data_IF_165942039822
#
_entry.id   IF_165942039822
#
_cell.length_a   1.000
_cell.length_b   1.000
_cell.length_c   1.000
_cell.angle_alpha   90.00
_cell.angle_beta   90.00
_cell.angle_gamma   90.00
#
_symmetry.space_group_name_H-M   'P 1'
#
loop_
_entity.id
_entity.type
_entity.pdbx_description
1 polymer ?
#
# COMPACT_ATOMS: atom_id res chain seq x y z
N UNK A 1 49.43 0.69 22.96
CA UNK A 1 48.43 0.04 22.36
C UNK A 1 47.26 0.42 22.95
N UNK A 2 46.84 1.11 22.33
CA UNK A 2 45.03 1.65 21.89
C UNK A 2 44.56 1.72 20.83
N UNK A 3 44.24 0.51 20.00
CA UNK A 3 43.24 0.92 18.85
C UNK A 3 41.53 1.48 19.68
N UNK A 4 41.29 2.59 19.50
CA UNK A 4 39.96 2.98 19.35
C UNK A 4 39.22 2.56 18.49
N UNK A 5 38.70 1.49 18.37
CA UNK A 5 37.57 0.67 17.37
C UNK A 5 36.16 1.78 17.68
N UNK A 6 35.37 2.41 16.83
CA UNK A 6 34.35 3.42 17.32
C UNK A 6 33.13 2.39 17.25
N UNK A 7 32.79 1.98 18.64
CA UNK A 7 31.27 1.24 18.79
C UNK A 7 30.11 1.89 18.00
N UNK A 8 30.13 1.71 16.94
CA UNK A 8 28.69 2.18 15.76
C UNK A 8 28.15 0.68 16.19
N UNK A 9 27.18 1.16 16.97
CA UNK A 9 26.11 -0.09 17.04
C UNK A 9 24.93 0.32 16.09
N UNK A 10 25.18 -0.40 14.83
CA UNK A 10 24.78 0.13 13.84
C UNK A 10 23.11 -0.76 13.69
N UNK A 11 22.44 0.35 13.93
CA UNK A 11 20.92 0.00 13.55
C UNK A 11 21.18 0.04 12.24
N UNK A 12 20.83 -1.32 11.87
CA UNK A 12 20.77 -1.41 10.04
C UNK A 12 19.21 -1.14 9.75
N UNK A 13 19.31 0.15 9.51
CA UNK A 13 18.08 0.87 8.76
C UNK A 13 17.91 0.25 7.02
N UNK A 14 16.98 -0.86 7.16
CA UNK A 14 16.66 -0.92 5.41
C UNK A 14 16.85 0.01 4.54
N UNK A 15 17.32 0.17 3.28
CA UNK A 15 16.32 1.21 2.35
C UNK A 15 15.18 0.53 1.20
N UNK A 16 15.02 -0.40 2.17
CA UNK A 16 13.29 -0.83 1.70
C UNK A 16 12.24 0.28 1.38
N UNK A 17 11.85 0.69 0.63
CA UNK A 17 10.71 1.96 0.45
C UNK A 17 9.15 1.00 0.32
N UNK A 18 7.92 1.13 1.18
CA UNK A 18 7.03 0.58 0.98
C UNK A 18 6.23 2.47 1.21
N UNK A 19 5.55 2.29 0.12
CA UNK A 19 4.12 3.40 0.44
C UNK A 19 2.63 2.30 0.23
N UNK A 20 3.20 1.58 0.31
CA UNK A 20 1.22 0.20 -0.22
C UNK A 20 1.19 0.30 1.58
N UNK A 21 0.09 0.52 1.84
CA UNK A 21 -0.70 0.30 3.01
C UNK A 21 -1.44 -0.49 3.18
N UNK A 22 -1.70 -1.90 2.37
CA UNK A 22 -2.73 -2.64 2.06
C UNK A 22 -1.53 -4.33 1.57
N UNK A 23 -2.22 -5.25 2.36
CA UNK A 23 -1.02 -6.70 1.81
C UNK A 23 -2.67 -7.21 1.36
N UNK A 24 -2.38 -7.79 -0.09
CA UNK A 24 -3.62 -8.55 -0.71
C UNK A 24 -4.76 -9.24 -0.18
N UNK A 25 -4.02 -10.18 1.24
CA UNK A 25 -4.78 -10.55 2.06
C UNK A 25 -6.14 -9.90 2.79
N UNK A 26 -5.16 -8.51 3.69
CA UNK A 26 -5.96 -7.03 4.11
C UNK A 26 -6.48 -6.58 3.64
N UNK A 27 -6.99 -6.49 2.17
CA UNK A 27 -7.34 -5.24 1.95
C UNK A 27 -8.65 -5.35 1.67
N UNK A 28 -9.70 -6.23 1.91
CA UNK A 28 -10.88 -6.01 2.10
C UNK A 28 -11.67 -5.61 3.50
N UNK A 29 -11.04 -6.43 4.29
CA UNK A 29 -11.10 -6.10 5.84
C UNK A 29 -10.66 -4.86 6.23
N UNK A 30 -9.24 -4.07 5.92
CA UNK A 30 -8.74 -2.97 6.03
C UNK A 30 -9.40 -1.95 5.13
N UNK A 31 -9.43 -1.83 4.10
CA UNK A 31 -10.00 -1.17 2.78
C UNK A 31 -11.51 -0.87 3.61
N UNK A 32 -12.34 -1.57 3.85
CA UNK A 32 -13.81 -1.39 4.38
C UNK A 32 -13.81 -0.69 5.80
N UNK A 33 -12.83 -0.60 6.56
CA UNK A 33 -12.01 0.06 7.83
C UNK A 33 -11.86 1.24 7.51
N UNK A 34 -10.96 1.58 6.67
CA UNK A 34 -10.84 2.99 5.95
C UNK A 34 -11.79 4.02 5.21
N UNK A 35 -12.77 3.20 4.70
CA UNK A 35 -13.49 3.88 4.46
C UNK A 35 -14.71 4.25 5.22
N UNK A 36 -14.93 3.27 6.21
CA UNK A 36 -15.41 3.51 7.80
C UNK A 36 -15.10 5.70 8.05
N UNK A 37 -13.70 5.18 7.94
CA UNK A 37 -12.96 6.76 8.54
C UNK A 37 -14.02 8.09 7.94
N UNK A 38 -14.19 8.02 6.94
CA UNK A 38 -14.93 8.74 6.16
C UNK A 38 -16.23 8.80 6.37
N UNK A 39 -17.32 9.60 7.03
CA UNK A 39 -18.64 9.51 7.50
C UNK A 39 -19.75 9.42 5.48
N UNK A 40 -19.13 9.81 4.64
CA UNK A 40 -19.60 9.69 3.77
C UNK A 40 -20.05 8.32 3.06
N UNK A 41 -18.69 7.54 3.51
CA UNK A 41 -18.80 6.34 2.44
C UNK A 41 -19.17 5.05 3.68
N UNK A 42 -19.36 5.47 4.93
CA UNK A 42 -19.87 4.47 6.12
C UNK A 42 -21.42 4.99 5.82
N UNK A 43 -22.32 6.03 5.08
CA UNK A 43 -23.48 5.85 5.04
C UNK A 43 -23.81 4.78 3.99
N UNK A 44 -23.02 4.96 2.69
CA UNK A 44 -23.16 3.71 1.54
C UNK A 44 -23.00 2.60 1.99
N UNK A 45 -21.78 2.31 2.52
CA UNK A 45 -21.99 0.99 3.10
C UNK A 45 -22.69 0.74 4.17
N UNK A 46 -23.03 1.40 4.94
CA UNK A 46 -24.35 0.71 6.31
C UNK A 46 -25.79 0.63 5.47
N UNK A 47 -26.13 1.05 4.47
CA UNK A 47 -27.02 1.29 3.53
C UNK A 47 -27.19 0.30 2.52
N UNK A 48 -25.91 -0.33 2.30
CA UNK A 48 -25.85 -1.73 1.25
C UNK A 48 -25.84 -2.66 2.39
N UNK A 49 -25.34 -3.13 3.64
CA UNK A 49 -25.90 -3.55 4.66
C UNK A 49 -27.09 -3.58 5.34
N UNK A 50 -27.99 -2.62 5.31
CA UNK A 50 -29.18 -2.79 5.93
C UNK A 50 -29.79 -3.13 4.62
N UNK A 51 -29.91 -2.65 3.58
CA UNK A 51 -30.43 -3.20 2.24
C UNK A 51 -29.95 -5.00 2.06
N UNK A 52 -29.41 -4.88 2.03
CA UNK A 52 -28.85 -6.87 2.03
C UNK A 52 -29.05 -7.81 3.35
N UNK A 53 -29.79 -7.17 4.21
CA UNK A 53 -30.91 -8.06 5.11
C UNK A 53 -32.32 -7.35 4.53
N UNK A 54 -32.70 -8.48 3.74
CA UNK A 54 -34.12 -8.28 3.47
C UNK A 54 -35.23 -8.32 3.79
N UNK A 55 -35.39 -8.73 5.29
CA UNK A 55 -36.68 -8.68 5.93
C UNK A 55 -36.82 -7.25 6.83
N UNK A 56 -36.24 -6.49 6.58
CA UNK A 56 -36.30 -4.53 7.01
C UNK A 56 -36.55 -3.36 6.00
N UNK A 57 -36.94 -4.24 4.73
CA UNK A 57 -37.23 -3.26 3.27
C UNK A 57 -38.54 -2.75 3.21
N UNK A 58 -39.17 -1.70 3.83
CA UNK A 58 -40.13 -1.04 3.38
C UNK A 58 -40.92 -0.79 2.58
N UNK A 59 -40.25 -1.53 1.09
CA UNK A 59 -40.53 -1.14 0.22
C UNK A 59 -41.16 -2.23 -1.38
N UNK A 60 -41.76 -3.54 -0.36
CA UNK A 60 -42.77 -3.92 -1.73
C UNK A 60 -42.05 -4.47 -2.16
N UNK A 61 -40.50 -5.15 -2.13
CA UNK A 61 -39.83 -5.86 -2.99
C UNK A 61 -39.34 -5.00 -4.39
N UNK A 62 -39.36 -3.47 -4.31
CA UNK A 62 -38.70 -3.16 -5.58
C UNK A 62 -37.64 -2.29 -4.65
N UNK A 63 -36.64 -2.26 -4.57
CA UNK A 63 -34.96 -2.26 -4.34
C UNK A 63 -34.62 -0.82 -5.47
N UNK A 64 -35.36 0.31 -5.47
CA UNK A 64 -35.16 1.14 -6.79
C UNK A 64 -33.55 2.03 -6.43
N UNK A 65 -33.38 2.50 -5.37
CA UNK A 65 -32.43 3.18 -5.03
C UNK A 65 -31.00 2.05 -4.89
N UNK A 66 -31.27 0.92 -4.28
CA UNK A 66 -30.42 0.06 -4.13
C UNK A 66 -29.91 0.00 -5.45
N UNK A 67 -29.97 -0.32 -6.77
CA UNK A 67 -30.53 -0.32 -8.26
C UNK A 67 -29.15 0.58 -8.41
N UNK A 68 -29.58 2.02 -8.13
CA UNK A 68 -28.59 3.19 -8.51
C UNK A 68 -27.34 3.41 -8.04
N UNK A 69 -27.29 3.11 -6.54
CA UNK A 69 -26.37 3.55 -5.58
C UNK A 69 -25.00 1.95 -5.72
N UNK A 70 -25.50 1.00 -5.86
CA UNK A 70 -24.47 -0.10 -5.49
C UNK A 70 -23.57 0.18 -6.46
N UNK A 71 -23.97 -0.10 -8.27
CA UNK A 71 -22.68 0.40 -8.59
C UNK A 71 -21.67 1.44 -9.00
N UNK A 72 -22.42 2.12 -8.37
CA UNK A 72 -21.56 3.67 -8.23
C UNK A 72 -20.35 3.79 -7.10
N UNK A 73 -20.89 2.90 -6.07
CA UNK A 73 -20.16 2.30 -4.81
C UNK A 73 -19.28 1.81 -4.94
N UNK A 74 -19.89 0.54 -6.17
CA UNK A 74 -18.60 -0.53 -6.43
C UNK A 74 -17.50 0.19 -7.49
N UNK A 75 -18.01 1.24 -8.41
CA UNK A 75 -16.67 1.87 -9.41
C UNK A 75 -16.40 2.49 -8.31
N UNK A 76 -16.18 3.10 -7.13
CA UNK A 76 -15.74 3.83 -6.44
C UNK A 76 -14.87 3.03 -5.59
N UNK A 77 -15.47 2.06 -4.94
CA UNK A 77 -14.21 0.64 -4.29
C UNK A 77 -13.28 0.41 -5.43
N UNK A 78 -13.55 0.18 -6.60
CA UNK A 78 -12.61 -0.54 -7.65
C UNK A 78 -11.59 0.32 -7.95
N UNK A 79 -11.51 1.59 -7.83
CA UNK A 79 -11.03 2.84 -8.46
C UNK A 79 -9.73 2.90 -7.48
N UNK A 80 -10.34 2.42 -6.42
CA UNK A 80 -9.14 2.89 -4.99
C UNK A 80 -8.37 1.62 -4.82
N UNK A 81 -9.39 0.50 -4.86
CA UNK A 81 -8.50 -0.82 -5.34
C UNK A 81 -7.18 -0.40 -6.06
N UNK A 82 -7.47 -0.44 -7.46
CA UNK A 82 -6.68 -0.44 -8.48
C UNK A 82 -5.49 0.62 -8.22
N UNK A 83 -5.59 2.00 -7.90
CA UNK A 83 -4.64 2.58 -7.54
C UNK A 83 -3.80 2.50 -6.50
N UNK A 84 -4.44 1.66 -5.51
CA UNK A 84 -3.71 0.98 -4.22
C UNK A 84 -2.69 0.17 -5.01
N UNK A 85 -3.00 -0.81 -5.97
CA UNK A 85 -2.45 -2.16 -6.72
C UNK A 85 -1.52 -1.50 -7.47
N UNK A 86 -1.70 0.05 -8.24
CA UNK A 86 -0.90 0.43 -8.78
C UNK A 86 0.58 1.37 -7.81
N UNK A 87 0.49 1.26 -7.02
CA UNK A 87 1.39 2.04 -5.59
C UNK A 87 2.10 0.64 -5.47
N UNK A 88 1.35 -0.18 -5.19
CA UNK A 88 2.18 -1.67 -4.90
C UNK A 88 3.59 -1.87 -5.90
N UNK A 89 2.38 -2.34 -7.18
CA UNK A 89 3.50 -2.48 -8.31
C UNK A 89 4.86 -1.22 -8.60
N UNK A 90 4.33 -0.11 -8.04
CA UNK A 90 5.55 1.00 -8.32
C UNK A 90 6.93 1.34 -7.39
N UNK A 91 5.95 0.35 -5.54
CA UNK A 91 6.91 0.48 -4.96
C UNK A 91 7.89 -0.84 -5.16
N UNK A 92 7.15 -1.36 -5.65
CA UNK A 92 8.18 -3.25 -6.32
C UNK A 92 9.03 -2.49 -7.48
N UNK A 93 8.77 -1.99 -8.16
CA UNK A 93 9.56 -1.51 -9.26
C UNK A 93 10.98 -0.59 -8.43
N UNK A 94 10.51 0.26 -8.25
CA UNK A 94 11.57 1.12 -7.34
C UNK A 94 12.90 0.10 -6.13
N UNK A 95 12.06 -0.41 -5.33
CA UNK A 95 12.46 -1.56 -3.90
C UNK A 95 13.76 -2.35 -5.09
N UNK A 96 13.31 -2.86 -6.66
CA UNK A 96 14.27 -3.60 -7.55
C UNK A 96 15.19 -2.87 -8.38
N UNK A 97 15.38 -1.65 -8.45
CA UNK A 97 15.92 -0.94 -9.05
C UNK A 97 17.57 -1.60 -8.62
N UNK A 98 17.86 -1.47 -10.13
CA UNK A 98 19.65 -2.00 -10.08
C UNK A 98 20.44 -0.23 -9.60
N UNK A 99 21.46 -0.20 -9.11
CA UNK A 99 22.26 0.72 -8.34
C UNK A 99 23.53 -0.08 -8.28
N UNK A 100 24.75 0.87 -8.75
CA UNK A 100 26.23 0.62 -8.76
C UNK A 100 26.25 0.83 -7.71
N UNK A 101 26.71 -0.25 -6.60
CA UNK A 101 27.85 0.27 -5.04
C UNK A 101 29.07 0.25 -5.89
N UNK A 102 29.85 0.78 -4.98
CA UNK A 102 31.16 0.87 -4.97
C UNK A 102 31.62 0.09 -3.61
N UNK A 103 32.10 -1.24 -3.50
CA UNK A 103 32.70 -2.05 -2.53
C UNK A 103 33.82 -2.42 -2.80
N UNK A 104 35.65 -2.35 -2.10
CA UNK A 104 36.36 -2.60 -2.27
C UNK A 104 37.17 -2.99 -3.42
N UNK A 105 36.57 -1.48 -3.54
CA UNK A 105 37.41 -1.04 -5.03
C UNK A 105 36.94 -1.62 -6.21
N UNK A 106 35.76 -1.94 -6.06
CA UNK A 106 35.02 -3.09 -7.15
C UNK A 106 33.45 -2.32 -7.72
N UNK A 107 33.00 -1.93 -8.57
CA UNK A 107 31.60 -1.49 -8.25
C UNK A 107 30.62 -2.66 -8.90
N UNK A 108 29.88 -2.87 -8.01
CA UNK A 108 28.87 -4.26 -7.79
C UNK A 108 27.51 -3.74 -8.04
N UNK A 109 26.20 -4.79 -9.06
CA UNK A 109 25.34 -4.17 -9.26
C UNK A 109 24.49 -4.78 -8.02
N UNK A 110 23.58 -3.79 -7.64
CA UNK A 110 23.02 -4.03 -6.32
C UNK A 110 21.79 -3.44 -6.26
N UNK A 111 20.42 -4.11 -5.37
CA UNK A 111 18.97 -3.89 -5.78
C UNK A 111 19.26 -2.69 -4.96
N UNK A 112 18.32 -1.43 -5.33
CA UNK A 112 17.72 -0.19 -4.27
C UNK A 112 17.78 -0.33 -2.52
N UNK A 113 16.82 -1.51 -2.71
CA UNK A 113 16.75 -1.99 -1.19
C UNK A 113 17.45 -2.32 -0.35
N UNK A 114 18.67 -3.43 -0.84
CA UNK A 114 19.48 -3.59 0.08
C UNK A 114 20.68 -2.83 0.01
N UNK A 115 20.82 -1.21 -0.29
CA UNK A 115 21.83 -0.45 0.38
C UNK A 115 21.89 -0.30 1.60
N UNK A 116 22.65 -0.21 1.95
CA UNK A 116 23.03 0.30 3.32
C UNK A 116 23.83 1.88 3.80
N UNK A 117 23.39 2.29 4.52
CA UNK A 117 24.35 3.17 5.33
C UNK A 117 25.65 2.99 5.33
N UNK A 118 26.19 4.36 4.98
CA UNK A 118 27.86 4.44 4.54
C UNK A 118 28.13 3.75 2.89
N UNK A 119 27.28 3.53 2.03
CA UNK A 119 27.30 2.82 1.16
C UNK A 119 27.62 3.97 -0.47
N UNK A 120 28.63 3.83 -1.09
CA UNK A 120 28.78 4.98 -1.90
C UNK A 120 28.23 4.25 -3.48
N UNK A 121 27.35 4.99 -4.15
CA UNK A 121 26.82 4.70 -5.28
C UNK A 121 27.56 5.29 -6.89
N UNK A 122 27.18 5.13 -7.78
CA UNK A 122 27.31 5.53 -8.69
C UNK A 122 26.30 5.93 -9.46
N UNK A 123 25.83 7.42 -9.29
CA UNK A 123 24.46 7.75 -10.21
C UNK A 123 24.87 7.72 -11.61
N UNK A 124 24.39 7.48 -12.73
CA UNK A 124 24.47 7.83 -14.23
C UNK A 124 23.14 8.66 -14.38
N UNK A 125 23.35 9.54 -15.01
CA UNK A 125 22.06 10.70 -15.66
C UNK A 125 21.59 9.67 -16.60
#
# INVERSE_FOLDING_TARGET
>A
CVTNQPESSSVNHTNFVRTSRYTWYDFLPRNLLDQFKNVANCYFVLTAILQSIGPISDSDGQPTILVGLLPIMMAVAVREGLEDRARHRNDARENKKIVERFKNGNVNPTQWKDLQVGDVIRVRK
#
